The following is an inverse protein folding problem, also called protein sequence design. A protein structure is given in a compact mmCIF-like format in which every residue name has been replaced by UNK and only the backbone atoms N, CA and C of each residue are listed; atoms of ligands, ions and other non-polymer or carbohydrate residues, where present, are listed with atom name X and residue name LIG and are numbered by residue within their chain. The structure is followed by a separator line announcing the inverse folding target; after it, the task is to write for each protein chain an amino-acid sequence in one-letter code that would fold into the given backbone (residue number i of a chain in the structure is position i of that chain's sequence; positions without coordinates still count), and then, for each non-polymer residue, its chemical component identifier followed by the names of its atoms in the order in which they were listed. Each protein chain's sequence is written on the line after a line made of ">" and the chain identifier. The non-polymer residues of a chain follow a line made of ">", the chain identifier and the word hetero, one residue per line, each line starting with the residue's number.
data_IF_894605945125
#
_entry.id   IF_894605945125
#
_cell.length_a   1.000
_cell.length_b   1.000
_cell.length_c   1.000
_cell.angle_alpha   90.00
_cell.angle_beta   90.00
_cell.angle_gamma   90.00
#
_symmetry.space_group_name_H-M   'P 1'
#
loop_
_entity.id
_entity.type
_entity.pdbx_description
1 polymer ?
#
# COMPACT_ATOMS: atom_id res chain seq x y z
N UNK A 1 28.46 -12.93 14.27
CA UNK A 1 28.43 -11.73 15.24
C UNK A 1 27.84 -12.67 17.11
N UNK A 2 28.75 -12.40 17.71
CA UNK A 2 28.31 -13.48 18.85
C UNK A 2 27.62 -11.96 19.90
N UNK A 3 26.23 -12.65 19.91
CA UNK A 3 24.99 -12.11 20.34
C UNK A 3 25.37 -12.62 22.20
N UNK A 4 25.08 -11.57 23.03
CA UNK A 4 25.10 -11.01 24.41
C UNK A 4 24.21 -12.20 24.93
N UNK A 5 24.33 -12.77 26.08
CA UNK A 5 22.84 -13.70 26.86
C UNK A 5 21.96 -12.17 26.81
N UNK A 6 21.98 -11.17 27.27
CA UNK A 6 20.98 -10.35 27.52
C UNK A 6 20.82 -9.75 26.33
N UNK A 7 20.90 -10.08 25.12
CA UNK A 7 20.41 -9.59 24.03
C UNK A 7 19.50 -11.05 23.81
N UNK A 8 20.43 -12.11 24.04
CA UNK A 8 19.59 -13.78 23.36
C UNK A 8 18.01 -13.56 24.40
N UNK A 9 17.86 -13.16 25.53
CA UNK A 9 17.14 -13.21 26.33
C UNK A 9 15.99 -12.53 25.87
N UNK A 10 16.18 -11.29 25.21
CA UNK A 10 15.11 -9.82 25.18
C UNK A 10 14.53 -10.41 23.39
N UNK A 11 15.57 -11.30 22.76
CA UNK A 11 15.23 -11.89 21.10
C UNK A 11 14.14 -13.31 21.55
N UNK A 12 14.50 -13.96 22.77
CA UNK A 12 13.99 -15.13 22.84
C UNK A 12 12.34 -14.44 23.62
N UNK A 13 12.06 -13.49 23.99
CA UNK A 13 10.68 -12.31 24.93
C UNK A 13 10.09 -11.76 23.46
N UNK A 14 10.91 -11.36 22.67
CA UNK A 14 10.45 -11.36 21.27
C UNK A 14 9.72 -12.48 20.44
N UNK A 15 10.18 -12.99 20.23
CA UNK A 15 9.84 -14.38 19.80
C UNK A 15 8.72 -14.86 20.61
N UNK A 16 8.52 -15.07 21.92
CA UNK A 16 7.38 -15.66 22.33
C UNK A 16 6.29 -14.49 22.80
N UNK A 17 6.50 -13.06 22.68
CA UNK A 17 5.53 -12.26 21.76
C UNK A 17 4.55 -12.30 20.75
N UNK A 18 5.87 -12.68 19.55
CA UNK A 18 5.22 -12.96 18.50
C UNK A 18 4.46 -14.13 17.98
N UNK A 19 4.95 -15.11 18.81
CA UNK A 19 3.86 -16.22 18.65
C UNK A 19 2.54 -16.55 19.13
N UNK A 20 2.32 -15.91 20.88
CA UNK A 20 1.26 -15.43 21.16
C UNK A 20 0.25 -14.21 20.55
N UNK A 21 0.64 -13.50 19.92
CA UNK A 21 0.13 -12.45 18.89
C UNK A 21 -0.44 -12.92 18.22
N UNK A 22 0.55 -13.77 17.08
CA UNK A 22 -0.02 -14.45 16.14
C UNK A 22 -0.95 -15.14 16.03
N UNK A 23 -0.89 -15.93 17.30
CA UNK A 23 -2.16 -17.01 17.07
C UNK A 23 -3.70 -16.08 17.92
N UNK A 24 -3.50 -15.24 17.99
CA UNK A 24 -4.43 -14.80 18.57
C UNK A 24 -5.51 -13.67 17.29
N UNK A 25 -4.72 -13.45 16.17
CA UNK A 25 -5.09 -12.63 15.07
C UNK A 25 -6.01 -12.99 13.97
N UNK A 26 -6.33 -12.17 13.22
CA UNK A 26 -7.10 -13.00 12.21
C UNK A 26 -6.82 -13.82 11.08
N UNK A 27 -7.27 -15.04 10.67
CA UNK A 27 -6.60 -15.71 9.89
C UNK A 27 -6.43 -15.50 8.82
N UNK A 28 -5.59 -15.92 7.74
CA UNK A 28 -5.02 -15.83 6.48
C UNK A 28 -6.25 -15.45 5.92
N UNK A 29 -5.64 -15.52 4.26
CA UNK A 29 -6.16 -14.86 3.13
C UNK A 29 -7.29 -16.09 2.86
N UNK A 30 -6.94 -17.30 3.60
CA UNK A 30 -7.85 -18.15 2.76
C UNK A 30 -9.10 -18.64 4.15
N UNK A 31 -8.89 -17.86 5.19
CA UNK A 31 -9.73 -18.06 6.20
C UNK A 31 -9.01 -19.61 7.30
N UNK A 32 -7.58 -19.51 6.90
CA UNK A 32 -6.89 -20.85 8.10
C UNK A 32 -6.43 -19.88 9.39
N UNK A 33 -6.28 -20.89 10.56
CA UNK A 33 -5.34 -19.71 11.52
C UNK A 33 -3.85 -19.99 11.21
N UNK A 34 -3.55 -19.21 11.36
CA UNK A 34 -2.26 -18.68 11.47
C UNK A 34 -1.17 -19.06 12.82
N UNK A 35 -0.11 -19.86 12.78
CA UNK A 35 0.47 -20.41 13.80
C UNK A 35 2.13 -19.57 13.53
N UNK A 36 3.12 -19.89 14.67
CA UNK A 36 4.30 -19.24 14.48
C UNK A 36 4.86 -21.21 14.50
N UNK A 37 4.89 -21.94 13.91
CA UNK A 37 5.63 -23.13 13.60
C UNK A 37 7.12 -22.97 14.10
N UNK A 38 7.75 -22.08 13.35
CA UNK A 38 9.57 -22.54 13.74
C UNK A 38 9.42 -22.12 14.79
N UNK A 39 10.65 -23.29 15.62
CA UNK A 39 11.60 -22.95 16.55
C UNK A 39 12.32 -21.45 16.98
N UNK A 40 12.61 -20.94 17.99
CA UNK A 40 13.21 -20.03 18.43
C UNK A 40 14.37 -19.59 17.84
N UNK A 41 15.30 -20.49 17.56
CA UNK A 41 16.72 -20.49 16.59
C UNK A 41 16.49 -20.69 15.22
N UNK A 42 15.98 -21.22 14.48
CA UNK A 42 15.60 -21.07 13.39
C UNK A 42 14.68 -19.63 13.18
N UNK A 43 13.82 -18.78 14.12
CA UNK A 43 13.38 -17.66 13.83
C UNK A 43 14.49 -16.72 14.08
N UNK A 44 15.86 -16.92 15.21
CA UNK A 44 16.64 -16.03 15.06
C UNK A 44 17.86 -15.64 14.05
N UNK A 45 17.44 -17.17 13.16
CA UNK A 45 18.61 -17.87 11.86
C UNK A 45 18.01 -16.47 11.16
N UNK A 46 16.68 -16.63 10.82
CA UNK A 46 15.68 -15.45 9.75
C UNK A 46 16.72 -14.49 9.56
N UNK A 47 16.28 -13.95 10.67
CA UNK A 47 16.85 -12.48 11.56
C UNK A 47 18.43 -12.43 10.87
N UNK A 48 19.35 -13.31 11.33
CA UNK A 48 20.71 -12.88 11.33
C UNK A 48 20.82 -13.23 9.61
N UNK A 49 20.21 -14.27 8.95
CA UNK A 49 20.65 -14.67 7.35
C UNK A 49 20.07 -13.02 6.60
N UNK A 50 19.30 -12.42 7.22
CA UNK A 50 18.46 -11.37 6.45
C UNK A 50 19.60 -10.29 7.02
N UNK A 51 20.72 -10.05 7.60
CA UNK A 51 21.04 -8.75 8.06
C UNK A 51 20.77 -7.73 9.06
N UNK A 52 19.51 -8.06 9.17
CA UNK A 52 18.15 -6.90 9.59
C UNK A 52 18.12 -6.79 10.97
N UNK A 53 18.56 -7.64 12.03
CA UNK A 53 18.04 -8.14 13.35
C UNK A 53 18.66 -6.55 14.31
N UNK A 54 19.78 -6.05 13.78
CA UNK A 54 19.55 -5.06 13.90
C UNK A 54 19.27 -3.25 14.43
N UNK A 55 17.94 -4.12 13.35
CA UNK A 55 17.05 -2.76 12.43
C UNK A 55 15.79 -3.42 12.95
N UNK A 56 15.58 -4.67 13.47
CA UNK A 56 14.08 -5.08 14.08
C UNK A 56 13.27 -4.45 15.02
N UNK A 57 12.11 -4.03 14.60
CA UNK A 57 11.41 -2.84 15.28
C UNK A 57 10.32 -2.61 14.86
N UNK A 58 9.61 -1.22 15.24
CA UNK A 58 8.33 -0.69 14.73
C UNK A 58 8.50 0.59 13.74
N UNK A 59 7.63 0.81 13.14
CA UNK A 59 7.83 2.54 12.14
C UNK A 59 9.17 2.37 11.78
N UNK A 60 8.96 3.65 10.90
CA UNK A 60 9.53 4.05 9.51
C UNK A 60 11.56 3.55 9.68
N UNK A 61 11.74 2.95 9.11
CA UNK A 61 13.42 2.81 8.73
C UNK A 61 13.60 1.57 9.68
N UNK A 62 12.82 0.72 10.27
CA UNK A 62 12.74 -0.60 11.07
C UNK A 62 12.08 -1.72 10.38
N UNK A 63 12.81 -2.88 10.42
CA UNK A 63 12.39 -3.93 9.69
C UNK A 63 11.48 -4.95 10.59
N UNK A 64 10.29 -5.63 9.64
CA UNK A 64 9.63 -6.43 10.28
C UNK A 64 9.56 -7.79 9.79
N UNK A 65 9.35 -9.34 10.14
CA UNK A 65 9.00 -10.43 9.72
C UNK A 65 7.43 -10.09 9.15
N UNK A 66 7.22 -10.46 7.87
CA UNK A 66 6.09 -10.46 7.30
C UNK A 66 5.63 -12.05 6.66
N UNK A 67 4.83 -12.45 6.59
CA UNK A 67 4.54 -13.63 5.23
C UNK A 67 4.60 -14.01 4.15
N UNK A 68 4.64 -14.29 3.43
CA UNK A 68 4.89 -14.31 2.15
C UNK A 68 3.26 -14.40 1.19
N UNK A 69 2.46 -13.82 0.83
CA UNK A 69 1.54 -13.24 -0.17
C UNK A 69 0.62 -13.38 1.47
N UNK A 70 0.41 -13.00 2.45
CA UNK A 70 -0.10 -13.03 3.71
C UNK A 70 -0.76 -14.64 3.76
N UNK A 71 -0.12 -15.44 3.29
CA UNK A 71 -0.96 -17.25 3.24
C UNK A 71 0.22 -17.91 4.30
N UNK A 72 -0.74 -18.75 4.71
CA UNK A 72 -0.07 -19.94 6.01
C UNK A 72 0.84 -19.82 6.70
N UNK A 73 1.58 -20.40 7.71
CA UNK A 73 1.93 -20.30 9.13
C UNK A 73 3.43 -19.35 9.07
N UNK A 74 3.83 -18.64 10.19
CA UNK A 74 5.31 -18.00 9.94
C UNK A 74 5.86 -19.47 10.26
N UNK A 75 6.80 -19.98 9.55
CA UNK A 75 7.75 -21.08 8.93
C UNK A 75 9.10 -20.64 8.34
N UNK A 76 10.02 -21.09 8.36
CA UNK A 76 11.00 -20.97 7.72
C UNK A 76 11.03 -21.22 5.93
N UNK A 77 11.36 -20.32 5.33
CA UNK A 77 10.63 -20.30 3.84
C UNK A 77 9.53 -19.65 3.00
N UNK A 78 8.54 -19.64 4.79
CA UNK A 78 6.96 -19.13 4.28
C UNK A 78 7.40 -17.25 5.27
N UNK A 79 8.23 -17.38 5.28
CA UNK A 79 8.95 -15.72 5.98
C UNK A 79 9.37 -14.82 5.22
N UNK A 80 9.93 -13.47 5.25
CA UNK A 80 10.16 -13.06 4.12
C UNK A 80 10.88 -11.39 5.97
N UNK A 81 12.16 -10.90 5.79
CA UNK A 81 12.14 -9.66 6.75
C UNK A 81 12.16 -8.50 5.76
N UNK A 82 10.77 -7.85 6.10
CA UNK A 82 10.88 -6.48 5.00
C UNK A 82 10.81 -5.26 6.15
N UNK A 83 10.83 -4.10 5.02
CA UNK A 83 10.88 -2.47 5.72
C UNK A 83 9.60 -2.42 6.05
N UNK A 84 9.09 -1.88 7.16
CA UNK A 84 7.67 -1.99 8.02
C UNK A 84 6.96 -1.40 6.77
N UNK A 85 7.51 -0.02 6.26
CA UNK A 85 6.62 0.55 5.77
C UNK A 85 6.32 0.13 4.11
N UNK A 86 6.98 -1.10 3.85
CA UNK A 86 7.16 -1.56 2.41
C UNK A 86 5.74 -2.31 3.02
N UNK A 87 5.48 -3.03 3.65
CA UNK A 87 4.97 -4.00 4.17
C UNK A 87 3.65 -3.39 4.66
N UNK A 88 3.42 -2.35 5.44
CA UNK A 88 2.31 -1.37 5.62
C UNK A 88 1.81 -0.67 4.46
N UNK A 89 2.61 -0.53 3.17
CA UNK A 89 2.06 -0.27 1.57
C UNK A 89 1.36 -0.89 0.99
N UNK A 90 2.19 -2.66 1.13
CA UNK A 90 1.64 -3.67 0.53
C UNK A 90 -0.18 -3.81 1.38
N UNK A 91 -0.12 -4.07 2.55
CA UNK A 91 -1.11 -4.11 3.05
C UNK A 91 -2.48 -3.40 3.26
N UNK A 92 -1.77 -2.12 2.41
CA UNK A 92 -3.28 -1.20 2.09
C UNK A 92 -3.38 -1.29 0.67
N UNK A 93 -2.57 -1.35 -0.31
CA UNK A 93 -2.31 -1.40 -1.93
C UNK A 93 -3.80 -2.42 -2.09
N UNK A 94 -4.92 -2.03 -3.17
CA UNK A 94 -6.14 -3.03 -3.70
C UNK A 94 -6.97 -2.66 -2.83
N UNK A 95 -7.27 -2.40 -1.24
CA UNK A 95 -7.65 -2.47 -0.20
C UNK A 95 -8.76 -0.99 -0.55
N UNK A 96 -10.13 -1.19 -0.98
CA UNK A 96 -10.90 0.29 -0.86
C UNK A 96 -11.23 0.64 0.42
N UNK A 97 -11.47 1.55 0.62
CA UNK A 97 -11.81 2.50 1.79
C UNK A 97 -13.88 1.90 2.42
N UNK A 98 -13.46 1.82 3.62
CA UNK A 98 -15.35 1.19 3.76
C UNK A 98 -16.17 1.75 3.51
N UNK A 99 -17.41 1.61 3.56
CA UNK A 99 -18.55 3.06 2.96
C UNK A 99 -18.49 3.84 4.17
N UNK A 100 -18.70 3.78 4.91
CA UNK A 100 -18.65 4.82 6.11
C UNK A 100 -17.17 5.66 6.15
N UNK A 101 -16.45 5.30 5.81
CA UNK A 101 -15.00 5.91 5.72
C UNK A 101 -15.20 6.72 4.57
N UNK A 102 -15.21 6.19 3.15
CA UNK A 102 -15.46 6.99 2.00
C UNK A 102 -16.44 8.27 2.62
N UNK A 103 -17.68 7.98 3.01
CA UNK A 103 -18.99 9.49 3.34
C UNK A 103 -17.87 10.12 4.61
N UNK A 104 -17.08 9.89 5.46
CA UNK A 104 -16.55 10.88 5.50
C UNK A 104 -15.73 11.40 5.13
N UNK A 105 -14.77 11.02 4.62
CA UNK A 105 -13.89 11.55 3.46
C UNK A 105 -14.69 12.26 2.59
N UNK A 106 -15.81 11.92 2.20
CA UNK A 106 -16.73 13.00 1.59
C UNK A 106 -17.37 13.95 1.69
N UNK A 107 -18.01 13.64 3.39
CA UNK A 107 -19.07 15.05 4.09
C UNK A 107 -17.02 16.26 4.59
N UNK A 108 -16.10 15.77 4.51
CA UNK A 108 -15.37 17.09 5.14
C UNK A 108 -14.69 17.12 4.12
N UNK A 109 -14.64 17.19 2.69
CA UNK A 109 -14.77 17.52 1.51
C UNK A 109 -15.91 18.46 1.01
N UNK A 110 -16.96 17.99 1.34
CA UNK A 110 -18.30 18.91 0.85
C UNK A 110 -17.85 20.57 1.52
N UNK A 111 -18.29 21.39 0.55
CA UNK A 111 -17.93 22.85 0.61
C UNK A 111 -16.49 23.07 0.69
N UNK A 112 -15.57 22.50 0.60
CA UNK A 112 -14.04 22.66 0.60
C UNK A 112 -14.01 23.42 -0.75
N UNK A 113 -13.59 24.80 -0.68
CA UNK A 113 -13.48 25.35 -2.12
C UNK A 113 -11.78 25.20 -2.48
N UNK A 114 -11.60 25.44 -3.55
CA UNK A 114 -9.93 25.08 -4.17
C UNK A 114 -9.02 26.36 -3.71
N UNK A 115 -8.12 26.30 -3.27
CA UNK A 115 -7.47 27.30 -3.38
C UNK A 115 -7.12 27.95 -4.69
N UNK A 116 -6.99 28.94 -4.79
CA UNK A 116 -6.67 29.77 -5.97
C UNK A 116 -5.58 29.54 -6.87
N UNK A 117 -4.56 28.93 -6.38
CA UNK A 117 -3.21 28.33 -6.96
C UNK A 117 -3.57 26.81 -8.07
N UNK A 118 -4.37 26.26 -7.24
CA UNK A 118 -5.35 24.84 -7.81
C UNK A 118 -6.16 25.05 -8.83
N UNK A 119 -6.81 26.60 -8.81
CA UNK A 119 -7.74 26.84 -10.19
C UNK A 119 -6.94 27.31 -11.05
N UNK A 120 -5.63 28.23 -10.75
CA UNK A 120 -4.79 28.98 -11.35
C UNK A 120 -3.97 27.53 -12.27
N UNK A 121 -3.21 26.73 -11.23
CA UNK A 121 -2.98 25.44 -12.09
C UNK A 121 -3.95 24.28 -13.16
N UNK A 122 -5.26 24.59 -13.19
CA UNK A 122 -6.24 23.71 -14.05
C UNK A 122 -6.26 24.54 -15.23
N UNK A 123 -6.14 26.35 -15.01
CA UNK A 123 -6.53 26.93 -15.99
C UNK A 123 -5.45 26.92 -16.91
N UNK A 124 -3.92 27.03 -16.14
CA UNK A 124 -2.65 27.17 -17.30
C UNK A 124 -2.76 25.86 -18.25
N UNK A 125 -2.69 24.48 -17.33
CA UNK A 125 -3.00 23.19 -18.07
C UNK A 125 -3.90 22.89 -19.09
N UNK A 126 -5.17 23.82 -19.00
CA UNK A 126 -6.09 23.93 -19.88
C UNK A 126 -5.53 24.98 -21.22
N UNK A 127 -4.78 25.64 -20.64
CA UNK A 127 -4.18 26.93 -21.56
C UNK A 127 -2.99 26.62 -22.39
N UNK A 128 -2.46 25.18 -22.03
CA UNK A 128 -1.13 24.65 -22.58
C UNK A 128 -1.72 24.01 -23.19
N UNK A 129 -3.23 23.32 -23.86
CA UNK A 129 -3.18 22.33 -24.50
C UNK A 129 -3.48 22.72 -25.92
N UNK A 130 -3.06 22.43 -27.00
CA UNK A 130 -3.36 22.58 -28.52
C UNK A 130 -4.53 22.98 -28.82
N UNK A 131 -4.98 23.66 -29.55
CA UNK A 131 -6.61 23.42 -30.64
C UNK A 131 -6.43 22.53 -31.72
N UNK A 132 -7.34 21.38 -31.63
CA UNK A 132 -7.26 20.70 -32.51
C UNK A 132 -8.93 20.61 -33.15
N UNK A 133 -8.73 20.50 -34.10
CA UNK A 133 -9.82 20.52 -35.23
C UNK A 133 -10.42 19.23 -35.83
N UNK A 134 -12.33 19.34 -35.55
CA UNK A 134 -12.64 17.62 -35.45
C UNK A 134 -12.40 17.47 -37.26
N UNK A 135 -12.48 16.15 -37.62
CA UNK A 135 -12.14 15.68 -38.56
C UNK A 135 -13.63 15.35 -39.56
N UNK A 136 -14.91 15.72 -38.10
CA UNK A 136 -16.04 14.92 -38.97
C UNK A 136 -16.74 16.00 -39.08
N UNK A 137 -16.69 17.23 -38.48
CA UNK A 137 -17.65 17.91 -38.22
C UNK A 137 -17.19 19.90 -38.28
N UNK A 138 -15.85 19.77 -38.56
CA UNK A 138 -15.00 20.94 -38.74
C UNK A 138 -14.69 21.89 -37.37
N UNK A 139 -15.49 21.47 -36.66
CA UNK A 139 -15.27 22.05 -35.44
C UNK A 139 -14.37 22.52 -34.64
N UNK A 140 -13.35 23.57 -34.16
CA UNK A 140 -12.18 23.80 -33.42
C UNK A 140 -12.40 23.43 -31.64
N UNK A 141 -11.48 22.70 -31.09
CA UNK A 141 -11.64 23.50 -29.72
C UNK A 141 -10.19 23.03 -29.42
N UNK A 142 -9.49 23.19 -27.90
CA UNK A 142 -8.69 22.63 -26.93
C UNK A 142 -8.48 21.10 -26.98
N UNK A 143 -7.23 20.61 -27.13
CA UNK A 143 -7.43 18.80 -27.06
C UNK A 143 -7.65 18.49 -25.69
N UNK A 144 -8.44 18.91 -24.77
CA UNK A 144 -8.70 18.34 -23.79
C UNK A 144 -10.04 17.17 -23.93
N UNK A 145 -10.43 16.33 -22.67
CA UNK A 145 -11.05 15.31 -22.67
C UNK A 145 -12.51 15.67 -23.45
N UNK A 146 -12.99 17.15 -23.43
CA UNK A 146 -14.19 17.38 -24.11
C UNK A 146 -14.35 17.55 -25.43
N UNK A 147 -12.85 17.81 -25.66
CA UNK A 147 -12.62 17.51 -27.27
C UNK A 147 -12.57 16.47 -28.16
N UNK A 148 -11.24 15.70 -27.68
CA UNK A 148 -11.60 13.98 -27.62
C UNK A 148 -12.28 12.95 -27.67
N UNK A 149 -12.78 12.89 -26.46
CA UNK A 149 -13.55 11.50 -25.77
C UNK A 149 -14.77 11.96 -26.19
N UNK A 150 -15.73 13.17 -25.49
CA UNK A 150 -16.75 13.26 -25.65
C UNK A 150 -17.56 13.60 -27.16
N UNK A 151 -16.82 14.57 -27.97
CA UNK A 151 -17.10 15.17 -29.01
C UNK A 151 -16.50 14.82 -30.07
N UNK A 152 -15.30 14.01 -29.84
CA UNK A 152 -15.15 12.87 -31.30
C UNK A 152 -15.93 11.73 -31.76
N UNK A 153 -15.69 10.87 -30.28
CA UNK A 153 -16.76 9.85 -30.30
C UNK A 153 -18.38 9.94 -30.53
N UNK A 154 -18.70 11.21 -29.95
CA UNK A 154 -19.95 11.26 -30.15
C UNK A 154 -20.32 11.74 -31.90
N UNK A 155 -19.16 12.30 -32.20
CA UNK A 155 -19.22 12.68 -33.61
C UNK A 155 -19.16 11.66 -34.83
N UNK A 156 -18.53 11.09 -34.50
CA UNK A 156 -17.79 9.61 -35.22
C UNK A 156 -19.22 8.49 -35.10
N UNK A 157 -19.81 8.83 -34.21
CA UNK A 157 -21.28 7.70 -33.87
C UNK A 157 -22.15 8.59 -34.68
N UNK A 158 -22.52 9.51 -35.16
CA UNK A 158 -22.74 10.29 -35.85
C UNK A 158 -23.20 10.07 -37.23
N UNK A 159 -22.25 9.86 -38.04
CA UNK A 159 -21.60 9.34 -38.98
C UNK A 159 -23.11 8.07 -39.92
#
# INVERSE_FOLDING_TARGET
>A
MKLTDQELRKLRDAYNVQKKTQARRKPDRNGHHIQVTMTFEEWLQVWIDSGNLHLRGNGRGKFCMARKDDLGDYAVGNVEIKACEENSREAKLGRSHSACTRDKMRATRAGVSKSQSHKDSIADGHLALPTVRCPHCSTSGRQGGAMQRHHFERCRSRQ
#
